data_IF_760662232162
#
_entry.id   IF_760662232162
#
_cell.length_a   1.000
_cell.length_b   1.000
_cell.length_c   1.000
_cell.angle_alpha   90.00
_cell.angle_beta   90.00
_cell.angle_gamma   90.00
#
_symmetry.space_group_name_H-M   'P 1'
#
loop_
_entity.id
_entity.type
_entity.pdbx_description
1 polymer ?
#
# COMPACT_ATOMS: atom_id res chain seq x y z
N UNK A 1 -21.72 -69.59 -11.67
CA UNK A 1 -20.53 -69.40 -12.44
C UNK A 1 -20.40 -68.39 -11.44
N UNK A 2 -19.76 -67.12 -11.69
CA UNK A 2 -19.59 -65.86 -11.09
C UNK A 2 -18.79 -64.86 -12.23
N UNK A 3 -19.26 -63.73 -12.24
CA UNK A 3 -18.93 -62.55 -13.39
C UNK A 3 -19.38 -62.34 -14.99
N UNK A 4 -19.85 -61.14 -14.98
CA UNK A 4 -18.77 -60.15 -14.93
C UNK A 4 -20.08 -58.74 -15.05
N UNK A 5 -19.46 -57.80 -13.41
CA UNK A 5 -20.03 -56.44 -13.64
C UNK A 5 -18.67 -55.43 -14.83
N UNK A 6 -19.78 -55.02 -15.94
CA UNK A 6 -18.60 -53.85 -16.69
C UNK A 6 -18.45 -52.75 -15.61
N UNK A 7 -16.98 -52.27 -15.87
CA UNK A 7 -15.99 -51.18 -15.46
C UNK A 7 -16.93 -50.11 -15.75
N UNK A 8 -17.17 -49.34 -14.82
CA UNK A 8 -17.62 -48.19 -14.93
C UNK A 8 -15.98 -47.10 -15.11
N UNK A 9 -16.36 -46.04 -15.62
CA UNK A 9 -15.08 -45.55 -16.23
C UNK A 9 -14.62 -44.44 -15.72
N UNK A 10 -13.54 -44.50 -15.13
CA UNK A 10 -12.67 -43.67 -14.19
C UNK A 10 -12.19 -42.18 -14.74
N UNK A 11 -12.68 -41.54 -15.36
CA UNK A 11 -12.68 -40.09 -16.09
C UNK A 11 -13.43 -39.04 -15.69
N UNK A 12 -14.25 -39.68 -14.23
CA UNK A 12 -15.10 -38.48 -13.73
C UNK A 12 -14.32 -37.67 -13.05
N UNK A 13 -12.95 -37.46 -12.27
CA UNK A 13 -12.36 -36.88 -11.24
C UNK A 13 -11.83 -36.03 -11.54
N UNK A 14 -11.06 -36.01 -12.79
CA UNK A 14 -10.23 -34.62 -13.42
C UNK A 14 -11.23 -34.01 -13.97
N UNK A 15 -12.22 -33.88 -13.92
CA UNK A 15 -13.62 -33.07 -14.55
C UNK A 15 -13.54 -32.16 -13.57
N UNK A 16 -13.99 -32.69 -12.58
CA UNK A 16 -14.17 -31.85 -10.92
C UNK A 16 -13.42 -31.16 -10.76
N UNK A 17 -12.30 -30.89 -10.80
CA UNK A 17 -11.15 -30.74 -10.33
C UNK A 17 -10.66 -29.23 -11.26
N UNK A 18 -11.37 -29.22 -12.42
CA UNK A 18 -11.20 -28.38 -13.34
C UNK A 18 -12.50 -27.33 -13.46
N UNK A 19 -13.77 -27.85 -13.12
CA UNK A 19 -14.70 -27.11 -12.53
C UNK A 19 -14.43 -26.22 -11.45
N UNK A 20 -13.95 -27.00 -10.01
CA UNK A 20 -14.01 -26.51 -8.79
C UNK A 20 -12.49 -24.97 -9.70
N UNK A 21 -11.64 -25.34 -10.21
CA UNK A 21 -10.91 -24.11 -10.41
C UNK A 21 -11.27 -23.07 -11.28
N UNK A 22 -12.24 -23.31 -11.93
CA UNK A 22 -12.53 -22.14 -13.11
C UNK A 22 -13.65 -21.78 -12.28
N UNK A 23 -14.13 -21.42 -11.21
CA UNK A 23 -15.67 -21.41 -10.66
C UNK A 23 -14.57 -20.17 -9.38
N UNK A 24 -13.45 -20.10 -9.16
CA UNK A 24 -13.04 -19.14 -7.84
C UNK A 24 -13.11 -17.91 -9.08
N UNK A 25 -13.42 -17.73 -10.07
CA UNK A 25 -12.88 -16.36 -11.16
C UNK A 25 -13.98 -15.76 -11.57
N UNK A 26 -15.26 -16.11 -11.21
CA UNK A 26 -16.25 -15.68 -11.38
C UNK A 26 -17.70 -15.34 -10.25
N UNK A 27 -17.20 -15.13 -9.32
CA UNK A 27 -17.99 -14.54 -7.93
C UNK A 27 -17.23 -12.95 -7.34
N UNK A 28 -17.56 -12.06 -8.44
CA UNK A 28 -17.93 -10.79 -8.12
C UNK A 28 -17.75 -9.68 -9.42
N UNK A 29 -18.93 -9.27 -9.58
CA UNK A 29 -19.21 -8.47 -10.84
C UNK A 29 -19.00 -7.02 -10.30
N UNK A 30 -17.99 -6.72 -9.24
CA UNK A 30 -17.89 -5.19 -8.91
C UNK A 30 -16.06 -5.22 -9.33
N UNK A 31 -16.14 -4.23 -10.28
CA UNK A 31 -14.55 -3.85 -10.19
C UNK A 31 -14.23 -3.27 -9.38
N UNK A 32 -13.03 -4.01 -9.02
CA UNK A 32 -12.15 -3.93 -7.76
C UNK A 32 -12.06 -2.15 -7.32
N UNK A 33 -12.93 -1.90 -6.78
CA UNK A 33 -12.60 -0.61 -6.38
C UNK A 33 -11.21 -0.44 -5.72
N UNK A 34 -10.50 0.60 -6.17
CA UNK A 34 -9.08 1.11 -6.19
C UNK A 34 -8.81 1.08 -4.46
N UNK A 35 -8.42 0.58 -3.70
CA UNK A 35 -8.28 0.75 -2.05
C UNK A 35 -7.44 2.30 -2.04
N UNK A 36 -8.02 2.99 -0.66
CA UNK A 36 -7.42 4.10 -0.62
C UNK A 36 -6.98 4.24 0.83
N UNK A 37 -5.42 4.79 0.95
CA UNK A 37 -5.30 4.91 2.22
C UNK A 37 -4.29 6.21 1.86
N UNK A 38 -5.36 7.06 3.21
CA UNK A 38 -5.31 8.16 3.31
C UNK A 38 -3.66 8.29 4.55
N UNK A 39 -2.78 8.76 4.64
CA UNK A 39 -1.86 9.37 5.70
C UNK A 39 -2.30 10.77 6.28
N UNK A 40 -1.45 10.63 7.78
CA UNK A 40 -1.49 11.34 8.60
C UNK A 40 -0.80 12.69 7.74
N UNK A 41 -0.81 14.19 8.41
CA UNK A 41 -0.09 15.26 8.05
C UNK A 41 1.03 15.14 7.98
N UNK A 42 1.95 15.49 7.24
CA UNK A 42 3.57 15.78 7.28
C UNK A 42 3.70 17.01 7.69
N UNK A 43 4.94 17.27 8.68
CA UNK A 43 5.81 19.24 8.50
C UNK A 43 5.98 19.35 7.25
N UNK A 44 6.40 18.27 6.40
CA UNK A 44 7.26 18.29 5.23
C UNK A 44 6.57 17.51 4.11
N UNK A 45 6.18 17.78 2.84
CA UNK A 45 5.96 16.99 1.81
C UNK A 45 7.40 15.93 1.87
N UNK A 46 8.31 16.07 1.79
CA UNK A 46 9.41 14.76 1.71
C UNK A 46 9.23 13.87 2.96
N UNK A 47 8.93 14.46 4.36
CA UNK A 47 8.36 13.22 5.10
C UNK A 47 6.71 12.26 5.10
N UNK A 48 6.03 13.07 4.45
CA UNK A 48 5.11 12.32 3.88
C UNK A 48 5.23 11.44 2.85
N UNK A 49 6.17 11.73 1.33
CA UNK A 49 6.88 10.48 1.22
C UNK A 49 7.34 9.25 1.93
N UNK A 50 8.08 9.67 2.88
CA UNK A 50 8.86 8.83 3.75
C UNK A 50 7.75 7.92 4.43
N UNK A 51 6.73 8.46 5.19
CA UNK A 51 5.36 7.66 5.58
C UNK A 51 5.16 6.75 4.86
N UNK A 52 4.42 7.05 3.50
CA UNK A 52 4.59 6.22 2.20
C UNK A 52 5.63 5.05 1.97
N UNK A 53 6.85 5.35 2.08
CA UNK A 53 7.67 4.41 1.39
C UNK A 53 7.68 3.75 2.89
N UNK A 54 7.65 3.73 4.30
CA UNK A 54 7.58 2.66 5.19
C UNK A 54 6.46 1.99 5.04
N UNK A 55 5.21 2.57 5.03
CA UNK A 55 3.56 1.56 4.80
C UNK A 55 3.60 0.83 3.57
N UNK A 56 4.49 1.28 2.62
CA UNK A 56 4.62 0.56 1.37
C UNK A 56 5.58 -0.79 1.90
N UNK A 57 6.82 -0.22 2.30
CA UNK A 57 7.75 -1.45 2.49
C UNK A 57 7.18 -2.72 3.91
N UNK A 58 6.28 -2.15 4.44
CA UNK A 58 5.75 -2.64 5.78
C UNK A 58 4.60 -3.75 4.63
N UNK A 59 3.89 -3.52 4.01
CA UNK A 59 2.47 -4.02 3.64
C UNK A 59 2.88 -4.90 2.24
N UNK A 60 3.74 -4.62 1.25
CA UNK A 60 4.20 -4.89 -0.12
C UNK A 60 5.30 -5.30 -0.25
N UNK A 61 6.58 -5.18 0.73
CA UNK A 61 7.48 -5.70 0.11
C UNK A 61 8.06 -6.89 1.17
N UNK A 62 7.73 -6.91 2.70
CA UNK A 62 8.11 -7.74 3.48
C UNK A 62 7.46 -8.87 3.36
N UNK A 63 5.86 -8.75 2.75
CA UNK A 63 4.82 -10.02 2.98
C UNK A 63 4.77 -10.90 1.77
N UNK A 64 5.35 -10.48 0.70
CA UNK A 64 5.66 -10.70 -0.85
C UNK A 64 6.24 -11.94 -0.87
N UNK A 65 6.53 -12.80 -1.70
CA UNK A 65 7.45 -13.39 -2.47
C UNK A 65 8.37 -12.45 -2.70
N UNK A 66 9.71 -13.69 -3.02
CA UNK A 66 11.10 -12.91 -3.71
C UNK A 66 10.70 -12.52 -5.17
N UNK A 67 10.03 -12.84 -6.21
CA UNK A 67 9.58 -12.38 -7.37
C UNK A 67 8.74 -11.22 -7.73
N UNK A 68 7.65 -11.22 -6.13
CA UNK A 68 6.60 -10.47 -6.58
C UNK A 68 7.53 -8.85 -6.14
N UNK A 69 8.17 -9.36 -5.24
CA UNK A 69 9.08 -8.14 -4.01
C UNK A 69 9.68 -7.16 -5.12
N UNK A 70 10.47 -7.83 -5.78
CA UNK A 70 11.34 -6.77 -7.12
C UNK A 70 10.65 -5.90 -8.18
N UNK A 71 8.94 -6.71 -8.75
CA UNK A 71 7.77 -6.10 -9.17
C UNK A 71 7.43 -4.96 -8.89
N UNK A 72 7.08 -4.93 -7.30
CA UNK A 72 6.56 -4.00 -6.49
C UNK A 72 7.39 -2.99 -5.70
N UNK A 73 8.86 -3.09 -5.96
CA UNK A 73 9.83 -1.72 -5.85
C UNK A 73 9.84 -1.51 -7.20
N UNK A 74 9.77 -2.36 -8.13
CA UNK A 74 10.02 -1.05 -9.65
C UNK A 74 8.83 -0.21 -9.52
N UNK A 75 7.52 -0.58 -9.28
CA UNK A 75 6.61 -0.17 -9.30
C UNK A 75 6.60 1.18 -7.98
N UNK A 76 7.20 0.69 -7.03
CA UNK A 76 7.21 1.80 -5.78
C UNK A 76 7.86 2.80 -6.65
N UNK A 77 9.39 2.71 -7.11
CA UNK A 77 10.62 3.98 -7.58
C UNK A 77 9.72 4.16 -8.62
N UNK A 78 9.27 3.79 -9.55
CA UNK A 78 7.80 4.73 -10.31
C UNK A 78 7.32 5.48 -9.37
N UNK A 79 6.44 5.38 -9.08
CA UNK A 79 5.39 6.20 -7.99
C UNK A 79 6.48 7.09 -7.31
N UNK A 80 7.63 6.79 -6.49
CA UNK A 80 8.17 7.59 -5.84
C UNK A 80 9.04 8.85 -6.96
N UNK A 81 9.45 8.54 -8.17
CA UNK A 81 9.69 9.66 -8.84
C UNK A 81 8.59 10.16 -9.56
N UNK A 82 7.99 9.91 -9.72
CA UNK A 82 6.42 10.73 -10.33
C UNK A 82 6.22 12.02 -9.02
N UNK A 83 6.19 11.32 -7.48
CA UNK A 83 5.93 12.29 -6.66
C UNK A 83 6.64 13.15 -6.34
N UNK A 84 7.94 13.34 -6.03
CA UNK A 84 9.14 13.71 -5.99
C UNK A 84 9.16 15.11 -7.21
N UNK A 85 8.92 14.30 -8.49
CA UNK A 85 8.89 15.63 -9.77
C UNK A 85 8.19 16.23 -9.43
N UNK A 86 6.80 16.18 -9.25
CA UNK A 86 5.79 16.95 -9.14
C UNK A 86 5.71 17.66 -7.91
N UNK A 87 6.31 17.49 -6.96
CA UNK A 87 6.98 18.37 -5.68
C UNK A 87 8.32 19.00 -6.16
N UNK A 88 8.26 18.92 -6.91
CA UNK A 88 9.92 19.78 -7.01
C UNK A 88 9.31 21.17 -8.17
N UNK A 89 8.70 20.55 -9.07
CA UNK A 89 8.14 21.48 -9.88
C UNK A 89 7.82 22.32 -9.32
N UNK A 90 6.71 22.09 -7.74
CA UNK A 90 5.90 23.23 -7.05
C UNK A 90 6.96 23.70 -6.51
N UNK A 91 7.91 23.48 -6.45
CA UNK A 91 9.29 24.10 -4.92
C UNK A 91 8.34 23.73 -3.27
N UNK A 92 7.67 22.83 -3.28
CA UNK A 92 6.83 22.56 -1.81
C UNK A 92 7.61 21.34 -1.28
N UNK A 93 8.47 21.10 -1.41
CA UNK A 93 9.32 20.03 -0.55
C UNK A 93 9.30 20.01 0.73
N UNK A 94 9.54 21.32 1.24
CA UNK A 94 9.77 21.94 2.60
C UNK A 94 7.91 21.99 3.63
N UNK A 95 6.94 22.45 2.38
CA UNK A 95 5.65 22.69 2.92
C UNK A 95 4.99 21.24 3.65
N UNK A 96 4.29 21.54 4.28
CA UNK A 96 3.16 20.59 5.11
C UNK A 96 2.52 20.09 4.24
N UNK A 97 2.25 18.56 3.83
CA UNK A 97 1.88 17.64 3.44
C UNK A 97 0.93 16.52 3.52
N UNK A 98 0.06 16.24 3.16
CA UNK A 98 -0.98 15.13 3.52
C UNK A 98 -0.90 14.47 2.16
N UNK A 99 -0.57 12.94 1.97
CA UNK A 99 -0.45 12.14 0.66
C UNK A 99 -1.79 11.59 1.16
N UNK A 100 -2.87 10.86 -0.40
CA UNK A 100 -3.86 10.25 -0.43
C UNK A 100 -3.46 9.04 -1.51
N UNK A 101 -3.40 7.82 -1.07
CA UNK A 101 -2.58 6.96 -2.11
C UNK A 101 -3.77 6.01 -2.19
N UNK A 102 -4.38 6.26 -3.83
CA UNK A 102 -5.34 4.91 -4.36
C UNK A 102 -4.70 4.09 -5.30
N UNK A 103 -4.91 2.80 -5.04
CA UNK A 103 -4.21 1.71 -5.18
C UNK A 103 -5.08 0.04 -5.51
N UNK A 104 -3.95 -0.94 -6.79
CA UNK A 104 -5.43 -1.79 -6.10
C UNK A 104 -3.90 -3.01 -5.90
N UNK A 105 -4.63 -3.97 -5.27
CA UNK A 105 -3.90 -5.34 -4.44
C UNK A 105 -3.80 -6.70 -5.45
N UNK A 106 -2.86 -7.22 -5.55
CA UNK A 106 -3.13 -8.20 -6.67
C UNK A 106 -2.86 -9.59 -5.91
N UNK A 107 -4.05 -10.82 -6.28
CA UNK A 107 -4.01 -11.96 -5.32
C UNK A 107 -2.71 -12.35 -4.88
N UNK A 108 -1.43 -11.77 -5.29
CA UNK A 108 -0.11 -12.54 -4.69
C UNK A 108 0.72 -11.46 -4.32
N UNK A 109 -0.31 -10.24 -3.45
CA UNK A 109 0.14 -8.84 -3.30
C UNK A 109 1.22 -8.23 -3.99
N UNK A 110 0.62 -8.26 -5.14
CA UNK A 110 1.17 -7.09 -5.99
C UNK A 110 0.96 -6.09 -5.76
N UNK A 111 1.42 -5.14 -5.91
CA UNK A 111 1.12 -3.21 -5.32
C UNK A 111 0.80 -2.56 -6.85
N UNK A 112 -0.06 -2.34 -7.31
CA UNK A 112 -0.45 -1.68 -8.16
C UNK A 112 -0.92 -0.21 -7.93
N UNK A 113 -0.26 1.21 -8.34
CA UNK A 113 -0.47 2.06 -7.66
C UNK A 113 -1.54 2.76 -8.53
N UNK A 114 -2.62 3.13 -8.88
CA UNK A 114 -3.44 3.89 -9.50
C UNK A 114 -3.33 5.30 -9.13
N UNK A 115 -3.09 5.54 -8.47
CA UNK A 115 -3.38 7.43 -8.28
C UNK A 115 -2.95 8.03 -6.54
N UNK A 116 -2.25 8.82 -6.99
CA UNK A 116 -1.68 10.01 -5.57
C UNK A 116 -2.13 11.04 -5.41
N UNK A 117 -2.85 11.36 -4.74
CA UNK A 117 -3.35 12.85 -4.31
C UNK A 117 -2.34 13.31 -3.58
N UNK A 118 -1.57 14.38 -3.58
CA UNK A 118 -0.80 15.55 -2.62
C UNK A 118 -1.77 16.64 -2.56
N UNK A 119 -2.34 16.71 -1.08
CA UNK A 119 -2.47 17.77 -0.45
C UNK A 119 -1.18 18.78 0.38
N UNK A 120 -1.28 20.18 -0.10
CA UNK A 120 -0.59 20.94 0.41
C UNK A 120 -1.38 21.98 1.58
N UNK A 121 -0.23 22.05 2.43
CA UNK A 121 -1.00 22.79 3.57
C UNK A 121 -0.15 24.01 4.28
N UNK A 122 -0.70 24.82 4.73
CA UNK A 122 -0.10 25.66 5.83
C UNK A 122 -0.38 25.16 7.04
N UNK A 123 0.33 24.96 7.60
CA UNK A 123 0.28 24.77 9.58
C UNK A 123 0.84 25.94 10.26
N UNK A 124 -0.54 26.59 11.29
CA UNK A 124 -0.02 27.72 11.89
C UNK A 124 0.13 26.77 13.26
N UNK A 125 1.07 27.46 14.37
CA UNK A 125 0.67 26.90 15.50
C UNK A 125 -0.33 27.43 16.26
N UNK A 126 -1.22 26.87 16.92
CA UNK A 126 -2.65 27.34 17.69
C UNK A 126 -2.00 27.93 19.13
N UNK A 127 -1.15 27.16 19.85
CA UNK A 127 -0.58 27.34 21.06
C UNK A 127 0.85 26.80 21.42
N UNK A 128 1.65 27.71 21.93
CA UNK A 128 2.82 27.06 22.60
C UNK A 128 2.54 26.65 23.78
N UNK A 129 2.88 25.37 24.50
CA UNK A 129 2.83 25.43 26.19
C UNK A 129 4.54 24.72 26.07
N UNK A 130 4.63 25.53 26.77
CA UNK A 130 6.10 25.03 27.20
C UNK A 130 6.18 24.48 28.78
N UNK A 131 5.79 23.23 29.01
CA UNK A 131 5.93 22.51 29.88
C UNK A 131 7.63 22.12 30.80
N UNK A 132 7.91 23.28 31.70
CA UNK A 132 9.17 23.00 33.18
C UNK A 132 8.90 21.74 33.55
N UNK A 133 9.97 20.67 33.49
CA UNK A 133 10.39 19.46 34.27
C UNK A 133 11.41 20.40 35.89
N UNK A 134 11.83 20.89 35.42
CA UNK A 134 12.59 21.31 36.63
C UNK A 134 12.77 23.08 36.99
N UNK A 135 12.70 23.46 37.92
CA UNK A 135 13.22 24.76 38.30
C UNK A 135 14.68 24.73 38.19
N UNK A 136 15.39 26.07 37.38
CA UNK A 136 16.84 25.97 37.48
C UNK A 136 16.79 27.34 38.44
N UNK A 137 16.93 26.58 39.61
CA UNK A 137 16.97 27.61 41.23
C UNK A 137 18.17 28.23 40.36
N UNK A 138 18.80 29.77 40.59
CA UNK A 138 19.85 30.05 39.94
C UNK A 138 20.94 30.13 40.39
N UNK A 139 22.16 29.86 40.08
CA UNK A 139 23.24 29.99 40.92
C UNK A 139 23.46 31.10 41.69
N UNK A 140 23.10 31.35 42.53
CA UNK A 140 23.89 32.60 43.89
C UNK A 140 25.18 32.60 43.66
N UNK A 141 25.52 33.54 43.11
CA UNK A 141 26.37 34.37 43.33
C UNK A 141 27.46 34.67 44.62
#
# INVERSE_FOLDING_TARGET
MKKAICKAPEKAEHITHIIFKLNDITLHGGSPMPLRQRFKISPTSRGAIFKLKRWFYLNFFSKASAEVREQNKQAWLELSRKLIDELNKRGASDKPARITLEYEKGINNEFIPVAATIELMEIKPLEVITVELRKVEGAKT
#
